data_IF_726685202616
#
_entry.id   IF_726685202616
#
_cell.length_a   1.000
_cell.length_b   1.000
_cell.length_c   1.000
_cell.angle_alpha   90.00
_cell.angle_beta   90.00
_cell.angle_gamma   90.00
#
_symmetry.space_group_name_H-M   'P 1'
#
loop_
_entity.id
_entity.type
_entity.pdbx_description
1 polymer ?
#
# COMPACT_ATOMS: atom_id res chain seq x y z
N UNK A 1 -10.98 29.73 4.27
CA UNK A 1 -10.23 29.31 2.94
C UNK A 1 -10.04 27.57 3.54
N UNK A 2 -9.92 27.28 4.83
CA UNK A 2 -9.10 26.16 5.41
C UNK A 2 -10.37 24.50 5.18
N UNK A 3 -11.86 24.91 4.95
CA UNK A 3 -12.61 23.47 4.96
C UNK A 3 -12.42 22.93 3.85
N UNK A 4 -12.57 23.75 2.00
CA UNK A 4 -12.53 23.03 1.52
C UNK A 4 -10.73 22.61 0.94
N UNK A 5 -10.07 22.82 1.83
CA UNK A 5 -8.32 22.35 1.71
C UNK A 5 -8.24 21.02 2.15
N UNK A 6 -9.04 20.66 3.45
CA UNK A 6 -8.98 19.48 4.14
C UNK A 6 -9.89 18.41 3.06
N UNK A 7 -10.94 19.21 3.00
CA UNK A 7 -12.24 18.39 1.65
C UNK A 7 -11.03 17.33 1.14
N UNK A 8 -10.75 18.39 -0.44
CA UNK A 8 -9.75 18.11 -0.94
C UNK A 8 -8.49 17.08 -0.97
N UNK A 9 -8.28 16.87 0.03
CA UNK A 9 -6.92 16.36 0.68
C UNK A 9 -7.46 14.92 1.29
N UNK A 10 -8.53 14.68 2.04
CA UNK A 10 -9.20 13.60 2.79
C UNK A 10 -10.11 12.84 1.38
N UNK A 11 -10.16 13.84 0.23
CA UNK A 11 -10.72 13.09 -0.71
C UNK A 11 -9.56 12.43 -1.80
N UNK A 12 -8.69 12.76 -1.97
CA UNK A 12 -7.51 12.50 -2.52
C UNK A 12 -7.09 11.23 -1.78
N UNK A 13 -6.66 11.22 -0.38
CA UNK A 13 -6.08 10.52 -0.10
C UNK A 13 -6.88 9.41 0.38
N UNK A 14 -7.95 9.17 0.53
CA UNK A 14 -9.70 8.26 -0.17
C UNK A 14 -9.29 7.34 -1.36
N UNK A 15 -8.98 8.41 -2.31
CA UNK A 15 -8.67 7.71 -2.91
C UNK A 15 -7.32 6.96 -3.49
N UNK A 16 -6.63 7.46 -2.75
CA UNK A 16 -5.28 7.08 -2.25
C UNK A 16 -5.48 6.06 -1.76
N UNK A 17 -6.05 5.69 -0.45
CA UNK A 17 -6.33 5.00 0.44
C UNK A 17 -7.02 3.06 -0.48
N UNK A 18 -7.42 3.73 -1.61
CA UNK A 18 -8.55 2.70 -2.06
C UNK A 18 -8.07 2.28 -3.30
N UNK A 19 -6.47 2.80 -3.70
CA UNK A 19 -5.73 2.51 -5.21
C UNK A 19 -4.93 1.31 -4.23
N UNK A 20 -4.15 1.85 -3.04
CA UNK A 20 -3.40 0.86 -2.62
C UNK A 20 -3.97 -0.77 -2.11
N UNK A 21 -5.67 -0.48 -1.42
CA UNK A 21 -6.03 -1.56 -0.58
C UNK A 21 -6.29 -2.23 -1.90
N UNK A 22 -6.78 -2.56 -3.00
CA UNK A 22 -6.92 -3.16 -4.38
C UNK A 22 -5.76 -3.97 -4.66
N UNK A 23 -4.55 -2.95 -4.65
CA UNK A 23 -3.28 -3.76 -5.08
C UNK A 23 -2.54 -4.93 -3.80
N UNK A 24 -1.72 -5.64 -4.81
CA UNK A 24 -0.74 -6.33 -3.50
C UNK A 24 -0.45 -5.30 -2.32
N UNK A 25 -0.03 -4.29 -2.54
CA UNK A 25 0.27 -3.36 -1.52
C UNK A 25 -0.37 -2.96 -1.11
N UNK A 26 -1.85 -3.67 0.17
CA UNK A 26 -2.65 -3.56 0.80
C UNK A 26 -2.11 -3.34 2.31
N UNK A 27 -1.46 -3.45 2.76
CA UNK A 27 -0.37 -3.12 4.35
C UNK A 27 -0.29 -2.05 4.18
N UNK A 28 0.01 -1.32 3.29
CA UNK A 28 0.43 0.18 2.83
C UNK A 28 -0.48 1.19 3.01
N UNK A 29 -1.64 0.55 2.67
CA UNK A 29 -2.94 1.33 2.47
C UNK A 29 -3.14 1.47 4.19
N UNK A 30 -2.93 1.12 5.05
CA UNK A 30 -3.75 1.26 6.46
C UNK A 30 -3.42 2.88 6.95
N UNK A 31 -1.79 3.29 6.39
CA UNK A 31 -1.84 4.55 6.65
C UNK A 31 -2.29 5.74 6.30
N UNK A 32 -2.98 5.69 4.57
CA UNK A 32 -3.89 6.78 4.09
C UNK A 32 -5.15 6.60 4.55
N UNK A 33 -5.46 4.91 4.90
CA UNK A 33 -6.87 5.17 5.30
C UNK A 33 -6.83 5.46 6.65
N UNK A 34 -6.00 5.60 7.94
CA UNK A 34 -6.29 6.23 8.70
C UNK A 34 -5.87 7.59 8.65
N UNK A 35 -5.24 8.25 7.87
CA UNK A 35 -4.74 10.04 7.80
C UNK A 35 -6.30 10.24 7.24
N UNK A 36 -7.04 9.94 5.59
CA UNK A 36 -8.04 9.97 5.79
C UNK A 36 -9.64 9.89 6.87
N UNK A 37 -9.05 8.97 7.37
CA UNK A 37 -10.28 8.61 8.29
C UNK A 37 -10.28 9.81 9.19
N UNK A 38 -9.02 10.29 10.05
CA UNK A 38 -8.90 11.32 10.83
C UNK A 38 -9.45 12.82 9.96
N UNK A 39 -9.28 12.81 8.51
CA UNK A 39 -9.54 14.18 8.19
C UNK A 39 -11.08 13.93 7.80
N UNK A 40 -11.74 13.43 7.74
CA UNK A 40 -13.44 12.93 7.66
C UNK A 40 -13.72 13.23 8.78
N UNK A 41 -13.14 12.76 9.88
CA UNK A 41 -13.48 13.05 11.46
C UNK A 41 -13.67 14.71 11.67
N UNK A 42 -12.18 15.10 11.56
CA UNK A 42 -11.86 16.87 11.71
C UNK A 42 -12.62 17.30 10.76
N UNK A 43 -13.79 17.08 9.54
CA UNK A 43 -14.67 17.91 8.74
C UNK A 43 -15.99 17.82 9.31
N UNK A 44 -16.26 16.50 10.05
CA UNK A 44 -17.62 16.33 10.51
C UNK A 44 -17.76 17.21 11.26
N UNK A 45 -16.62 17.20 12.40
CA UNK A 45 -16.53 18.19 13.67
C UNK A 45 -16.94 19.81 13.16
N UNK A 46 -16.22 20.16 12.16
CA UNK A 46 -15.99 21.35 11.70
C UNK A 46 -17.35 21.37 11.42
N UNK A 47 -18.03 20.70 10.45
CA UNK A 47 -19.68 21.02 9.63
C UNK A 47 -20.79 21.25 10.76
N UNK A 48 -20.81 20.73 12.19
CA UNK A 48 -21.57 20.33 12.94
C UNK A 48 -21.71 22.38 13.19
N UNK A 49 -20.37 23.06 12.70
CA UNK A 49 -20.65 24.26 13.36
C UNK A 49 -21.78 25.61 12.03
N UNK A 50 -21.67 24.89 11.24
CA UNK A 50 -22.42 25.24 9.73
C UNK A 50 -23.84 24.99 9.36
N UNK A 51 -24.24 24.41 10.00
CA UNK A 51 -25.26 23.50 9.65
C UNK A 51 -25.47 22.79 8.49
N UNK A 52 -24.35 22.47 7.79
CA UNK A 52 -24.26 22.08 6.35
C UNK A 52 -23.73 21.15 6.53
N UNK A 53 -24.30 19.52 6.01
CA UNK A 53 -23.71 18.27 5.76
C UNK A 53 -23.42 18.44 4.55
N UNK A 54 -22.22 18.41 3.68
CA UNK A 54 -21.31 18.52 2.60
C UNK A 54 -21.66 16.83 2.45
N UNK A 55 -22.57 16.39 1.56
CA UNK A 55 -22.47 15.18 0.84
C UNK A 55 -20.88 14.67 0.66
N UNK A 56 -19.49 15.63 0.50
CA UNK A 56 -18.29 15.13 0.20
C UNK A 56 -18.17 14.14 1.36
N UNK A 57 -18.41 14.24 2.83
CA UNK A 57 -17.41 13.50 3.65
C UNK A 57 -18.36 11.96 3.62
N UNK A 58 -19.81 12.24 3.34
CA UNK A 58 -20.38 10.46 3.42
C UNK A 58 -19.50 10.01 2.27
N UNK A 59 -18.95 10.07 1.17
CA UNK A 59 -18.12 9.60 -0.04
C UNK A 59 -16.84 9.27 1.03
N UNK A 60 -16.12 10.04 1.17
CA UNK A 60 -14.82 9.86 1.89
C UNK A 60 -15.00 8.45 2.77
N UNK A 61 -16.08 8.65 4.16
CA UNK A 61 -16.16 7.83 4.64
C UNK A 61 -17.03 6.39 4.07
N UNK A 62 -17.70 6.40 3.47
CA UNK A 62 -17.60 5.15 2.52
C UNK A 62 -16.56 4.67 1.60
N UNK A 63 -15.00 5.58 1.10
CA UNK A 63 -14.47 5.01 0.41
C UNK A 63 -13.53 4.73 1.38
N UNK A 64 -13.47 4.69 2.67
CA UNK A 64 -12.49 4.37 3.66
C UNK A 64 -12.93 3.05 4.45
N UNK A 65 -14.06 2.73 3.96
CA UNK A 65 -14.67 1.47 4.53
C UNK A 65 -14.42 0.43 3.88
N UNK A 66 -14.68 1.10 2.22
CA UNK A 66 -14.61 0.08 1.22
C UNK A 66 -12.82 -0.50 1.21
N UNK A 67 -11.92 0.51 1.70
CA UNK A 67 -10.53 0.62 1.64
C UNK A 67 -10.08 -0.49 2.98
N UNK A 68 -10.96 -0.39 3.85
CA UNK A 68 -10.84 -1.13 5.11
C UNK A 68 -11.23 -2.69 4.77
N UNK A 69 -12.38 -2.70 4.32
CA UNK A 69 -12.61 -4.19 4.37
C UNK A 69 -11.77 -4.89 3.10
N UNK A 70 -11.81 -4.29 2.46
CA UNK A 70 -10.44 -5.33 1.05
C UNK A 70 -9.29 -5.01 1.70
N UNK A 71 -8.96 -4.61 2.29
CA UNK A 71 -7.38 -4.32 3.60
C UNK A 71 -7.12 -5.67 4.18
N UNK A 72 -8.78 -5.38 5.34
CA UNK A 72 -8.81 -6.99 6.38
C UNK A 72 -9.08 -7.98 5.54
N UNK A 73 -9.70 -8.19 4.21
CA UNK A 73 -10.02 -8.92 4.02
C UNK A 73 -8.61 -9.78 3.08
N UNK A 74 -8.24 -9.00 2.42
CA UNK A 74 -6.63 -9.50 1.69
C UNK A 74 -5.23 -9.78 3.26
N UNK A 75 -5.48 -9.44 4.41
CA UNK A 75 -4.44 -9.52 5.41
C UNK A 75 -4.92 -10.80 6.35
N UNK A 76 -6.03 -10.81 6.12
CA UNK A 76 -6.81 -12.15 6.60
C UNK A 76 -6.79 -13.76 6.02
N UNK A 77 -6.83 -13.41 4.42
CA UNK A 77 -7.02 -14.51 3.80
C UNK A 77 -5.79 -14.59 2.73
N UNK A 78 -5.14 -13.62 2.55
CA UNK A 78 -4.00 -13.30 1.75
C UNK A 78 -2.53 -13.28 2.18
N UNK A 79 -1.69 -14.13 2.90
CA UNK A 79 -0.46 -13.25 2.29
C UNK A 79 -0.28 -12.97 1.01
N UNK A 80 -0.18 -11.31 1.01
CA UNK A 80 0.62 -10.93 -0.38
C UNK A 80 2.02 -10.70 -0.51
N UNK A 81 2.34 -12.49 -1.09
CA UNK A 81 3.81 -12.33 -1.37
C UNK A 81 4.44 -11.04 -2.37
N UNK A 82 4.88 -9.97 -2.06
CA UNK A 82 4.87 -9.38 -3.03
C UNK A 82 6.07 -9.50 -4.36
N UNK A 83 5.28 -10.25 -5.42
CA UNK A 83 6.63 -10.80 -6.31
C UNK A 83 6.83 -12.10 -6.30
N UNK A 84 7.32 -13.47 -7.30
CA UNK A 84 7.60 -14.30 -7.28
C UNK A 84 8.88 -14.83 -6.23
N UNK A 85 9.11 -14.50 -4.99
CA UNK A 85 10.49 -14.83 -4.14
C UNK A 85 10.72 -16.10 -3.71
N UNK A 86 9.69 -16.79 -4.50
CA UNK A 86 10.65 -18.55 -4.26
C UNK A 86 11.04 -18.17 -6.10
N UNK A 87 10.38 -17.81 -6.80
CA UNK A 87 11.35 -17.57 -8.23
C UNK A 87 12.76 -16.86 -8.13
N UNK A 88 12.69 -15.44 -7.25
CA UNK A 88 14.01 -14.92 -6.88
C UNK A 88 14.91 -15.61 -6.23
N UNK A 89 14.79 -16.61 -5.14
CA UNK A 89 15.42 -16.97 -4.22
C UNK A 89 15.93 -18.42 -5.66
N UNK A 90 15.16 -18.98 -6.15
CA UNK A 90 15.60 -19.77 -7.05
C UNK A 90 16.61 -19.48 -8.23
N UNK A 91 16.46 -18.04 -8.72
CA UNK A 91 17.47 -17.43 -9.32
C UNK A 91 18.92 -16.81 -9.11
N UNK A 92 18.75 -16.53 -7.77
CA UNK A 92 20.08 -16.02 -6.74
C UNK A 92 20.59 -17.95 -6.51
N UNK A 93 19.92 -18.92 -6.18
CA UNK A 93 20.73 -20.27 -5.99
C UNK A 93 21.05 -20.48 -7.72
N UNK A 94 20.67 -20.28 -8.38
CA UNK A 94 20.82 -20.87 -10.06
C UNK A 94 22.52 -20.17 -10.13
N UNK A 95 21.94 -18.81 -10.00
CA UNK A 95 23.51 -17.79 -10.59
C UNK A 95 24.96 -18.10 -9.52
N UNK A 96 24.92 -18.48 -8.27
CA UNK A 96 25.51 -18.95 -7.41
C UNK A 96 25.88 -20.21 -7.34
N UNK A 97 25.39 -21.09 -8.05
CA UNK A 97 25.73 -22.68 -8.57
C UNK A 97 26.56 -22.31 -9.75
N UNK A 98 26.05 -21.56 -10.97
CA UNK A 98 26.58 -20.81 -11.76
C UNK A 98 27.97 -20.46 -11.41
N UNK A 99 27.98 -19.32 -10.69
CA UNK A 99 29.68 -19.12 -10.55
C UNK A 99 30.43 -19.50 -9.54
N UNK A 100 30.03 -20.57 -9.10
CA UNK A 100 30.91 -21.62 -8.63
C UNK A 100 31.38 -22.71 -9.73
N UNK A 101 30.42 -23.03 -10.50
CA UNK A 101 31.45 -23.93 -11.76
C UNK A 101 32.10 -22.86 -12.60
N UNK A 102 31.93 -22.26 -12.79
CA UNK A 102 31.98 -21.04 -13.82
C UNK A 102 34.05 -20.75 -12.80
N UNK A 103 34.51 -20.58 -11.28
CA UNK A 103 35.05 -20.97 -10.49
C UNK A 103 36.02 -21.91 -10.57
N UNK A 104 35.30 -23.09 -10.58
CA UNK A 104 35.93 -24.25 -10.59
C UNK A 104 36.68 -24.73 -11.86
N UNK A 105 36.04 -24.43 -12.96
CA UNK A 105 36.27 -24.61 -14.65
C UNK A 105 37.44 -23.72 -14.55
N UNK A 106 37.72 -22.65 -13.88
CA UNK A 106 38.61 -21.17 -14.08
C UNK A 106 40.43 -22.60 -13.37
N UNK A 107 40.79 -23.31 -14.09
CA UNK A 107 42.25 -23.36 -13.97
C UNK A 107 42.69 -22.51 -13.33
N UNK A 108 43.45 -21.72 -12.30
CA UNK A 108 44.51 -21.44 -11.88
C UNK A 108 46.09 -21.68 -12.12
N UNK A 109 45.94 -21.78 -13.62
CA UNK A 109 47.48 -22.14 -14.06
C UNK A 109 48.57 -20.53 -12.76
N UNK A 110 49.00 -21.57 -12.13
CA UNK A 110 49.83 -20.95 -11.01
C UNK A 110 51.82 -20.70 -11.70
N UNK A 111 51.51 -20.22 -12.73
CA UNK A 111 52.64 -20.00 -13.66
C UNK A 111 53.09 -18.66 -13.07
N UNK A 112 53.95 -18.52 -11.27
CA UNK A 112 54.76 -17.85 -11.13
C UNK A 112 56.06 -18.41 -11.25
#
# INVERSE_FOLDING_TARGET
MGKKLIIFLGFTTAILAVILAVTPFSNLAVIPIVVAFICGLLIVFMSKKDKTKPKSIQYIFLMVIIALGITIYKSVYYTSEVGNTEQLEQRDEENLEDSKELLEDIDFDEDL
#
